data_IF_538514584711
#
_entry.id   IF_538514584711
#
_cell.length_a   1.000
_cell.length_b   1.000
_cell.length_c   1.000
_cell.angle_alpha   90.00
_cell.angle_beta   90.00
_cell.angle_gamma   90.00
#
_symmetry.space_group_name_H-M   'P 1'
#
loop_
_entity.id
_entity.type
_entity.pdbx_description
1 polymer ?
#
# COMPACT_ATOMS: atom_id res chain seq x y z
N UNK A 1 -16.34 43.31 6.25
CA UNK A 1 -14.80 43.33 5.92
C UNK A 1 -13.81 42.14 6.96
N UNK A 2 -14.49 42.09 8.42
CA UNK A 2 -13.74 40.59 9.20
C UNK A 2 -14.54 39.62 9.05
N UNK A 3 -16.00 39.31 8.58
CA UNK A 3 -16.21 37.91 8.55
C UNK A 3 -15.44 37.36 6.76
N UNK A 4 -15.96 38.25 5.55
CA UNK A 4 -14.88 37.61 4.34
C UNK A 4 -13.41 36.95 4.65
N UNK A 5 -12.76 37.57 5.60
CA UNK A 5 -11.42 37.32 5.63
C UNK A 5 -11.30 36.13 6.66
N UNK A 6 -12.38 35.75 7.99
CA UNK A 6 -12.34 34.54 7.91
C UNK A 6 -13.07 33.44 7.02
N UNK A 7 -13.89 33.39 6.24
CA UNK A 7 -14.34 32.82 5.47
C UNK A 7 -13.37 32.55 4.63
N UNK A 8 -12.48 33.21 4.14
CA UNK A 8 -11.50 33.12 3.40
C UNK A 8 -10.31 32.44 3.73
N UNK A 9 -9.64 32.48 5.25
CA UNK A 9 -9.22 31.86 5.89
C UNK A 9 -9.70 30.69 6.18
N UNK A 10 -10.68 29.83 6.91
CA UNK A 10 -11.57 28.63 6.74
C UNK A 10 -11.49 28.01 5.41
N UNK A 11 -11.10 28.58 4.09
CA UNK A 11 -11.40 27.61 2.94
C UNK A 11 -10.15 27.54 2.76
N UNK A 12 -9.13 28.19 2.90
CA UNK A 12 -7.54 27.55 2.85
C UNK A 12 -7.13 26.77 3.62
N UNK A 13 -7.66 26.79 4.99
CA UNK A 13 -7.71 25.78 5.88
C UNK A 13 -8.13 24.27 5.32
N UNK A 14 -9.33 24.60 4.63
CA UNK A 14 -9.93 23.06 4.30
C UNK A 14 -9.19 22.43 3.14
N UNK A 15 -8.41 23.46 1.99
CA UNK A 15 -7.79 23.19 0.76
C UNK A 15 -5.91 22.45 1.44
N UNK A 16 -5.88 22.36 2.54
CA UNK A 16 -4.65 21.73 2.88
C UNK A 16 -4.67 20.34 3.55
N UNK A 17 -6.19 19.75 3.36
CA UNK A 17 -6.48 18.33 4.07
C UNK A 17 -6.70 17.48 3.15
N UNK A 18 -6.27 17.85 1.91
CA UNK A 18 -6.55 16.65 0.42
C UNK A 18 -5.36 16.21 0.50
N UNK A 19 -5.80 14.67 0.29
CA UNK A 19 -4.85 13.51 0.11
C UNK A 19 -3.29 13.75 0.42
N UNK A 20 -3.17 13.59 1.48
CA UNK A 20 -1.21 13.76 1.98
C UNK A 20 -0.81 11.99 1.63
N UNK A 21 0.50 12.00 1.31
CA UNK A 21 1.49 10.79 1.40
C UNK A 21 1.33 10.63 2.91
N UNK A 22 1.60 9.31 3.40
CA UNK A 22 1.76 8.70 4.61
C UNK A 22 3.63 8.76 4.94
N UNK A 23 4.19 8.40 5.74
CA UNK A 23 5.41 8.29 5.39
C UNK A 23 5.73 7.14 6.76
N UNK A 24 6.88 6.67 5.92
CA UNK A 24 7.50 4.97 6.77
C UNK A 24 6.40 4.15 6.49
N UNK A 25 5.57 3.74 5.57
CA UNK A 25 4.31 2.72 5.03
C UNK A 25 5.18 1.66 5.09
N UNK A 26 4.69 0.55 5.86
CA UNK A 26 4.74 -0.98 6.07
C UNK A 26 4.01 -1.86 5.50
N UNK A 27 3.85 -2.48 5.19
CA UNK A 27 2.97 -3.84 4.51
C UNK A 27 3.62 -4.90 4.94
N UNK A 28 2.69 -5.53 5.50
CA UNK A 28 2.48 -7.23 5.93
C UNK A 28 1.35 -7.34 5.30
N UNK A 29 2.09 -8.91 5.35
CA UNK A 29 0.85 -10.02 4.84
C UNK A 29 1.46 -11.47 4.60
N UNK A 30 0.04 -12.22 4.65
CA UNK A 30 0.77 -13.83 4.46
C UNK A 30 -0.16 -14.19 3.23
N UNK A 31 0.80 -15.28 2.62
CA UNK A 31 0.09 -16.26 1.33
C UNK A 31 -0.17 -17.23 1.74
N UNK A 32 -1.26 -17.39 1.45
CA UNK A 32 -1.86 -19.37 1.95
C UNK A 32 -2.49 -19.61 0.67
N UNK A 33 -2.65 -20.98 0.56
CA UNK A 33 -3.65 -21.79 -0.53
C UNK A 33 -4.53 -21.96 0.33
N UNK A 34 -5.54 -20.87 -0.90
CA UNK A 34 -7.19 -20.73 -0.95
C UNK A 34 -7.91 -21.93 -0.02
N UNK A 35 -7.36 -22.87 -1.12
CA UNK A 35 -7.86 -24.17 -0.87
C UNK A 35 -8.11 -25.09 0.53
N UNK A 36 -6.38 -25.01 1.49
CA UNK A 36 -6.30 -25.93 2.06
C UNK A 36 -5.59 -24.68 3.68
N UNK A 37 -6.01 -23.54 3.48
CA UNK A 37 -5.30 -22.24 4.45
C UNK A 37 -3.75 -22.52 4.97
N UNK A 38 -2.77 -23.26 4.03
CA UNK A 38 -1.61 -23.82 4.83
C UNK A 38 -1.04 -22.72 3.86
N UNK A 39 0.44 -21.76 4.53
CA UNK A 39 0.88 -21.25 3.90
C UNK A 39 1.77 -21.54 2.82
N UNK A 40 1.90 -20.05 2.10
CA UNK A 40 2.71 -20.92 0.63
C UNK A 40 4.24 -20.07 1.04
N UNK A 41 5.37 -20.91 0.49
CA UNK A 41 6.87 -20.23 1.06
C UNK A 41 7.12 -20.28 -0.35
N UNK A 42 7.90 -19.26 -0.31
CA UNK A 42 9.09 -18.69 -1.44
C UNK A 42 7.67 -18.27 -2.83
N UNK A 43 6.63 -18.24 -2.51
CA UNK A 43 5.94 -17.28 -3.31
C UNK A 43 6.50 -15.84 -3.93
N UNK A 44 6.43 -15.58 -4.57
CA UNK A 44 6.74 -13.94 -5.13
C UNK A 44 5.79 -13.35 -5.22
N UNK A 45 6.13 -12.09 -4.58
CA UNK A 45 5.57 -11.11 -3.71
C UNK A 45 5.53 -9.65 -4.39
N UNK A 46 4.41 -9.08 -5.29
CA UNK A 46 4.64 -7.66 -5.75
C UNK A 46 3.78 -6.79 -5.26
N UNK A 47 4.60 -5.52 -4.67
CA UNK A 47 4.13 -4.41 -3.50
C UNK A 47 4.31 -3.06 -4.47
N UNK A 48 2.87 -2.72 -4.71
CA UNK A 48 3.26 -1.09 -5.39
C UNK A 48 2.75 -0.28 -4.33
N UNK A 49 3.42 0.74 -3.68
CA UNK A 49 2.87 1.65 -3.16
C UNK A 49 2.93 3.13 -3.74
N UNK A 50 1.52 3.11 -3.91
CA UNK A 50 1.33 5.17 -4.82
C UNK A 50 1.55 6.39 -4.01
N UNK A 51 2.45 7.09 -4.54
CA UNK A 51 2.57 8.23 -4.03
C UNK A 51 2.38 9.03 -4.67
N UNK A 52 2.04 10.51 -4.12
CA UNK A 52 2.18 11.55 -5.09
C UNK A 52 3.61 12.26 -5.43
N UNK A 53 3.36 12.55 -6.45
CA UNK A 53 4.65 13.14 -7.02
C UNK A 53 4.41 14.56 -7.37
N UNK A 54 3.49 14.92 -7.60
CA UNK A 54 2.98 16.94 -7.66
C UNK A 54 1.07 16.38 -7.41
N UNK A 55 1.02 17.61 -7.40
CA UNK A 55 -0.25 17.76 -6.66
C UNK A 55 -1.64 16.79 -7.72
N UNK A 56 -1.52 16.92 -9.09
CA UNK A 56 -2.05 16.12 -10.10
C UNK A 56 -1.19 14.78 -10.78
N UNK A 57 0.07 14.59 -9.90
CA UNK A 57 0.67 13.17 -10.15
C UNK A 57 0.89 12.05 -9.00
N UNK A 58 0.38 11.05 -9.58
CA UNK A 58 0.99 10.06 -8.81
C UNK A 58 1.67 9.28 -9.86
N UNK A 59 2.63 8.38 -9.11
CA UNK A 59 3.74 7.97 -9.31
C UNK A 59 3.83 6.22 -8.23
N UNK A 60 4.65 5.62 -8.37
CA UNK A 60 4.72 4.43 -7.27
C UNK A 60 6.11 3.71 -7.15
N UNK A 61 6.07 3.45 -5.87
CA UNK A 61 7.40 2.48 -5.69
C UNK A 61 6.85 1.02 -5.55
N UNK A 62 7.87 -0.04 -6.61
CA UNK A 62 7.53 -1.37 -6.31
C UNK A 62 8.76 -2.18 -5.86
N UNK A 63 7.76 -2.90 -4.87
CA UNK A 63 9.10 -3.96 -4.38
C UNK A 63 8.81 -5.25 -5.00
N UNK A 64 9.67 -6.07 -4.96
CA UNK A 64 9.36 -7.31 -5.29
C UNK A 64 9.97 -8.66 -4.42
N UNK A 65 9.69 -9.13 -3.68
CA UNK A 65 9.67 -10.46 -2.38
C UNK A 65 9.40 -11.43 -2.26
N UNK A 66 10.20 -12.01 -2.29
CA UNK A 66 9.46 -13.71 -1.77
C UNK A 66 9.39 -14.29 -0.73
N UNK A 67 8.12 -14.81 -0.21
CA UNK A 67 7.49 -14.91 1.31
C UNK A 67 9.33 -16.09 1.76
N UNK A 68 8.44 -15.80 3.17
CA UNK A 68 9.28 -16.86 4.39
C UNK A 68 8.26 -18.29 4.02
N UNK A 69 9.27 -19.37 4.83
CA UNK A 69 8.75 -20.40 5.29
C UNK A 69 7.11 -20.88 6.12
N UNK A 70 6.85 -19.22 6.64
CA UNK A 70 5.48 -19.40 6.66
C UNK A 70 4.41 -18.47 6.35
N UNK A 71 5.13 -18.24 4.77
CA UNK A 71 4.08 -17.86 3.69
C UNK A 71 3.73 -16.01 3.97
N UNK A 72 4.57 -15.26 5.03
CA UNK A 72 4.68 -14.23 5.41
C UNK A 72 5.69 -12.98 4.61
N UNK A 73 5.44 -11.80 4.21
CA UNK A 73 6.57 -10.91 3.60
C UNK A 73 6.07 -9.55 3.86
N UNK A 74 7.06 -8.70 4.45
CA UNK A 74 7.19 -7.49 4.91
C UNK A 74 7.75 -6.46 3.64
N UNK A 75 7.09 -5.33 3.60
CA UNK A 75 7.61 -4.70 2.13
C UNK A 75 7.84 -3.38 3.03
N UNK A 76 8.80 -2.36 2.76
CA UNK A 76 8.67 -0.98 3.72
C UNK A 76 8.68 0.41 2.35
N UNK A 77 8.40 1.08 2.47
CA UNK A 77 7.99 2.37 1.69
C UNK A 77 8.75 3.12 2.66
N UNK A 78 9.38 4.51 1.88
CA UNK A 78 9.57 5.91 2.54
C UNK A 78 7.96 6.65 2.81
N UNK A 79 7.12 6.55 1.99
CA UNK A 79 6.24 7.19 1.75
C UNK A 79 4.65 6.58 1.21
N UNK A 80 3.75 6.71 0.66
CA UNK A 80 2.85 6.61 0.22
C UNK A 80 1.10 6.37 1.02
N UNK A 81 0.50 6.65 -0.30
CA UNK A 81 -0.97 6.70 0.73
C UNK A 81 -2.35 5.63 -0.50
N UNK A 82 -1.17 4.73 -1.25
CA UNK A 82 -1.88 3.69 -1.35
C UNK A 82 -1.53 2.48 -1.74
N UNK A 83 -1.67 1.06 -1.39
CA UNK A 83 -1.07 -0.38 -1.63
C UNK A 83 -1.56 -1.38 -2.25
N UNK A 84 -1.37 -1.36 -3.91
CA UNK A 84 -1.62 -2.66 -4.37
C UNK A 84 -0.78 -3.98 -3.80
N UNK A 85 -1.42 -5.11 -3.97
CA UNK A 85 -0.52 -6.52 -3.40
C UNK A 85 -0.92 -7.54 -4.58
N UNK A 86 0.03 -8.53 -4.84
CA UNK A 86 0.02 -9.19 -6.14
C UNK A 86 0.73 -10.49 -5.75
N UNK A 87 0.40 -11.68 -5.99
CA UNK A 87 1.80 -12.56 -5.76
C UNK A 87 1.12 -13.73 -6.54
N UNK A 88 2.40 -14.11 -7.18
CA UNK A 88 2.82 -15.44 -8.18
C UNK A 88 3.46 -16.83 -7.68
N UNK A 89 2.79 -17.84 -7.30
CA UNK A 89 3.36 -18.83 -7.15
C UNK A 89 3.26 -19.81 -8.44
N UNK A 90 4.78 -21.02 -8.44
CA UNK A 90 4.66 -21.95 -9.57
C UNK A 90 3.48 -23.06 -9.10
N UNK A 91 3.07 -22.85 -8.42
CA UNK A 91 2.15 -24.79 -8.41
C UNK A 91 1.07 -24.09 -8.55
N UNK A 92 0.21 -25.29 -8.98
CA UNK A 92 -1.53 -25.25 -9.24
C UNK A 92 -2.26 -24.31 -8.43
N UNK A 93 -2.04 -24.40 -7.42
CA UNK A 93 -3.09 -24.11 -6.24
C UNK A 93 -3.66 -22.76 -6.09
N UNK A 94 -4.87 -22.20 -6.05
CA UNK A 94 -5.39 -21.29 -5.93
C UNK A 94 -4.64 -20.28 -4.67
N UNK A 95 -3.95 -18.86 -4.88
CA UNK A 95 -3.51 -18.08 -4.03
C UNK A 95 -4.56 -16.94 -3.42
N UNK A 96 -4.52 -16.94 -2.27
CA UNK A 96 -5.01 -15.83 -1.12
C UNK A 96 -3.84 -15.33 -0.60
N UNK A 97 -4.15 -13.74 -1.09
CA UNK A 97 -2.91 -13.02 -0.43
C UNK A 97 -4.11 -11.94 0.71
N UNK A 98 -3.70 -11.58 1.86
CA UNK A 98 -3.87 -11.94 3.33
C UNK A 98 -2.84 -10.66 3.63
N UNK A 99 -3.69 -9.57 3.88
CA UNK A 99 -2.84 -7.90 3.78
C UNK A 99 -4.02 -7.99 5.44
N UNK A 100 -2.61 -7.40 6.51
CA UNK A 100 -2.45 -6.81 7.86
C UNK A 100 -1.99 -5.63 8.37
#
# INVERSE_FOLDING_TARGET
MRTLKTIILLFILFTTLSCQDRNNVIVTGQITDELTGNPISNSEVVVLCWYMNSIDDASFNKQTLKTDSNGNFIAKFEKGHQVDVASKYLGTTPIEVIIN
#
